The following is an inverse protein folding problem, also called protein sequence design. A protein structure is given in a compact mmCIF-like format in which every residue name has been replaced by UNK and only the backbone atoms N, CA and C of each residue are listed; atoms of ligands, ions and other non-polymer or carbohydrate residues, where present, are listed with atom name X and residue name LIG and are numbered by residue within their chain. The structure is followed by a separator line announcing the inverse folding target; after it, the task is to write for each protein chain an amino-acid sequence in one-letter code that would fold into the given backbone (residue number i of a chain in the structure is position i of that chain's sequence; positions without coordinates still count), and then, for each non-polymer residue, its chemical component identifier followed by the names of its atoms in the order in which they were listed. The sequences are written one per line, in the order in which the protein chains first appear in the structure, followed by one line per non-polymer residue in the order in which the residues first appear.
data_IF_847954710857
#
_entry.id   IF_847954710857
#
_cell.length_a   1.000
_cell.length_b   1.000
_cell.length_c   1.000
_cell.angle_alpha   90.00
_cell.angle_beta   90.00
_cell.angle_gamma   90.00
#
_symmetry.space_group_name_H-M   'P 1'
#
loop_
_entity.id
_entity.type
_entity.pdbx_description
1 polymer ?
#
# COMPACT_ATOMS: atom_id res chain seq x y z
N UNK A 1 -17.75 -2.37 20.53
CA UNK A 1 -17.28 -1.77 19.38
C UNK A 1 -16.36 -1.01 19.40
N UNK A 2 -15.35 -0.98 18.08
CA UNK A 2 -14.35 -0.51 18.15
C UNK A 2 -15.09 1.42 17.83
N UNK A 3 -14.52 2.05 18.57
CA UNK A 3 -14.85 3.74 18.11
C UNK A 3 -15.04 3.93 16.98
N UNK A 4 -15.98 4.76 16.65
CA UNK A 4 -16.27 5.14 15.44
C UNK A 4 -15.53 5.98 15.07
N UNK A 5 -14.33 6.21 13.67
CA UNK A 5 -13.25 7.16 13.79
C UNK A 5 -13.49 8.75 13.39
N UNK A 6 -13.43 9.62 14.01
CA UNK A 6 -13.27 10.94 13.54
C UNK A 6 -12.61 10.68 12.05
N UNK A 7 -13.36 11.10 11.36
CA UNK A 7 -12.68 11.42 9.57
C UNK A 7 -12.16 12.86 9.79
N UNK A 8 -13.04 13.89 10.31
CA UNK A 8 -12.64 15.02 10.13
C UNK A 8 -11.53 15.52 10.88
N UNK A 9 -11.28 15.20 12.03
CA UNK A 9 -10.66 14.56 12.85
C UNK A 9 -9.21 14.72 11.79
N UNK A 10 -9.27 13.37 11.88
CA UNK A 10 -7.58 12.90 11.16
C UNK A 10 -7.37 14.19 10.11
N UNK A 11 -8.47 14.35 8.77
CA UNK A 11 -8.10 15.28 7.52
C UNK A 11 -7.77 16.97 8.33
N UNK A 12 -8.14 17.20 9.51
CA UNK A 12 -7.60 18.11 10.32
C UNK A 12 -6.46 18.21 10.73
N UNK A 13 -6.26 17.40 11.41
CA UNK A 13 -4.54 16.76 11.56
C UNK A 13 -3.50 16.77 10.54
N UNK A 14 -3.84 15.89 9.57
CA UNK A 14 -2.92 16.72 8.54
C UNK A 14 -2.54 17.41 7.95
N UNK A 15 -3.97 17.98 7.58
CA UNK A 15 -3.38 19.65 7.45
C UNK A 15 -2.78 20.59 8.45
N UNK A 16 -2.97 20.67 9.63
CA UNK A 16 -2.00 21.35 10.43
C UNK A 16 -0.85 20.67 10.26
N UNK A 17 -0.59 19.21 10.35
CA UNK A 17 0.96 19.43 10.03
C UNK A 17 1.57 19.36 8.86
N UNK A 18 0.83 19.49 7.87
CA UNK A 18 1.46 20.33 6.52
C UNK A 18 1.80 22.08 6.88
N UNK A 19 1.31 22.51 7.53
CA UNK A 19 1.56 23.60 7.79
C UNK A 19 2.37 24.08 8.66
N UNK A 20 2.30 23.39 9.79
CA UNK A 20 2.75 23.70 10.87
C UNK A 20 4.44 23.08 11.49
N UNK A 21 4.75 21.71 11.20
CA UNK A 21 5.27 21.05 11.37
C UNK A 21 7.16 21.70 10.40
N UNK A 22 6.63 22.37 9.16
CA UNK A 22 7.49 22.83 8.18
C UNK A 22 8.19 24.27 9.27
N UNK A 23 7.08 24.59 9.93
CA UNK A 23 7.95 26.23 10.87
C UNK A 23 8.29 25.71 11.90
N UNK A 24 7.75 24.26 12.90
CA UNK A 24 8.94 23.96 13.62
C UNK A 24 9.98 22.84 13.73
N UNK A 25 10.37 22.66 12.11
CA UNK A 25 11.41 21.72 12.31
C UNK A 25 11.99 22.18 11.53
N UNK A 26 13.48 22.56 11.52
CA UNK A 26 14.49 22.60 10.20
C UNK A 26 15.43 21.65 9.84
N UNK A 27 15.09 20.48 10.77
CA UNK A 27 15.77 19.23 10.18
C UNK A 27 15.15 18.41 10.57
N UNK A 28 15.24 16.71 9.76
CA UNK A 28 14.93 15.60 10.22
C UNK A 28 15.45 15.09 11.62
N UNK A 29 14.53 15.16 12.73
CA UNK A 29 14.77 14.38 13.98
C UNK A 29 13.76 13.53 14.38
N UNK A 30 14.56 12.98 15.55
CA UNK A 30 13.53 11.50 15.81
C UNK A 30 12.20 12.19 16.54
N UNK A 31 11.75 13.51 17.03
CA UNK A 31 10.45 14.08 17.37
C UNK A 31 9.09 14.24 16.23
N UNK A 32 9.82 14.78 15.03
CA UNK A 32 9.72 14.95 13.82
C UNK A 32 9.14 13.37 13.34
N UNK A 33 10.32 12.64 13.44
CA UNK A 33 9.99 10.54 12.52
C UNK A 33 8.62 10.49 13.69
N UNK A 34 8.98 10.37 15.11
CA UNK A 34 7.78 9.84 15.74
C UNK A 34 6.54 10.89 15.67
N UNK A 35 6.49 12.09 15.07
CA UNK A 35 5.12 12.81 15.29
C UNK A 35 4.49 12.10 13.70
N UNK A 36 5.04 11.96 12.93
CA UNK A 36 5.31 11.64 11.52
C UNK A 36 4.22 10.12 11.63
N UNK A 37 5.33 8.84 12.34
CA UNK A 37 4.64 7.66 12.50
C UNK A 37 3.19 7.62 13.41
N UNK A 38 3.04 8.33 14.19
CA UNK A 38 1.67 8.55 15.03
C UNK A 38 0.65 8.86 14.53
N UNK A 39 0.71 9.65 13.27
CA UNK A 39 0.19 10.27 12.18
C UNK A 39 -0.37 9.13 11.22
N UNK A 40 0.67 8.29 10.93
CA UNK A 40 0.52 7.31 10.33
C UNK A 40 -0.16 6.11 10.83
N UNK A 41 0.07 5.72 12.10
CA UNK A 41 -0.72 4.99 12.84
C UNK A 41 -2.28 4.96 12.69
N UNK A 42 -2.53 6.67 13.17
CA UNK A 42 -4.23 7.17 13.07
C UNK A 42 -4.81 7.00 11.56
N UNK A 43 -3.77 7.74 10.46
CA UNK A 43 -4.31 7.35 9.06
C UNK A 43 -4.55 5.65 8.50
N UNK A 44 -3.86 5.05 9.13
CA UNK A 44 -3.60 3.40 8.97
C UNK A 44 -5.02 3.24 9.55
N UNK A 45 -5.20 3.25 10.61
CA UNK A 45 -6.45 2.75 11.44
C UNK A 45 -7.49 3.45 10.59
N UNK A 46 -7.72 4.72 10.22
CA UNK A 46 -9.03 5.27 9.45
C UNK A 46 -9.21 4.89 8.08
N UNK A 47 -8.30 3.87 7.40
CA UNK A 47 -8.15 3.96 6.06
C UNK A 47 -8.43 2.25 6.04
N UNK A 48 -8.25 1.73 6.78
CA UNK A 48 -8.98 0.15 7.54
C UNK A 48 -10.39 0.21 7.40
N UNK A 49 -10.76 1.00 8.59
CA UNK A 49 -12.29 0.98 9.01
C UNK A 49 -12.89 1.48 7.59
N UNK A 50 -12.18 2.26 6.52
CA UNK A 50 -13.13 2.85 5.89
C UNK A 50 -12.77 1.69 4.41
N UNK A 51 -12.01 0.59 4.43
CA UNK A 51 -11.65 -0.04 3.18
C UNK A 51 -12.72 -1.22 3.68
N UNK A 52 -13.70 -1.53 4.93
CA UNK A 52 -14.82 -2.37 5.28
C UNK A 52 -15.59 -1.93 4.55
N UNK A 53 -16.46 -3.09 3.72
CA UNK A 53 -17.79 -2.47 2.96
C UNK A 53 -18.73 -2.65 4.01
N UNK A 54 -19.64 -1.54 3.88
CA UNK A 54 -21.13 -1.28 4.21
C UNK A 54 -21.83 -1.94 3.40
N UNK A 55 -23.07 -2.44 4.06
CA UNK A 55 -24.14 -3.14 3.70
C UNK A 55 -24.60 -1.83 2.60
N UNK A 56 -24.76 -0.74 2.84
CA UNK A 56 -25.36 0.24 2.33
C UNK A 56 -24.22 0.58 0.85
N UNK A 57 -24.86 0.90 -0.53
CA UNK A 57 -23.63 1.20 -1.38
C UNK A 57 -23.38 3.25 -1.44
N UNK A 58 -24.63 3.72 -0.64
CA UNK A 58 -24.21 5.48 -0.46
C UNK A 58 -22.65 5.30 0.39
N UNK A 59 -23.06 5.06 1.63
CA UNK A 59 -22.15 4.79 2.43
C UNK A 59 -20.36 4.20 2.09
N UNK A 60 -21.07 3.21 1.14
CA UNK A 60 -19.51 2.83 0.65
C UNK A 60 -18.84 3.98 -0.36
N UNK A 61 -20.06 4.72 -1.10
CA UNK A 61 -19.04 5.65 -1.97
C UNK A 61 -18.22 6.59 -1.04
N UNK A 62 -19.47 7.20 -0.31
CA UNK A 62 -18.59 8.04 0.83
C UNK A 62 -17.25 7.68 1.51
N UNK A 63 -17.78 6.17 2.00
CA UNK A 63 -16.31 6.10 2.53
C UNK A 63 -15.07 5.49 1.61
N UNK A 64 -14.96 5.46 0.34
CA UNK A 64 -13.95 5.28 -0.78
C UNK A 64 -13.71 7.55 -0.92
N UNK A 65 -14.69 7.43 -0.68
CA UNK A 65 -13.93 8.97 -0.69
C UNK A 65 -12.81 9.84 -0.10
N UNK A 66 -13.66 9.42 1.41
CA UNK A 66 -12.84 10.28 2.11
C UNK A 66 -11.81 9.80 2.38
N UNK A 67 -11.61 7.96 2.14
CA UNK A 67 -10.13 7.55 2.04
C UNK A 67 -9.12 8.40 1.41
N UNK A 68 -9.88 8.39 -0.27
CA UNK A 68 -9.23 9.13 -1.12
C UNK A 68 -8.38 10.52 -0.41
N UNK A 69 -9.23 11.24 0.23
CA UNK A 69 -8.82 12.18 0.91
C UNK A 69 -7.79 12.53 1.29
N UNK A 70 -7.97 10.91 2.44
CA UNK A 70 -6.83 10.64 3.81
C UNK A 70 -5.50 10.66 2.65
N UNK A 71 -5.66 9.75 1.51
CA UNK A 71 -4.15 9.61 1.02
C UNK A 71 -3.86 10.89 0.02
N UNK A 72 -4.52 11.67 -0.34
CA UNK A 72 -4.52 12.72 -1.27
C UNK A 72 -3.98 13.28 -0.25
N UNK A 73 -4.21 13.81 1.32
CA UNK A 73 -3.63 14.67 2.18
C UNK A 73 -2.11 13.90 2.89
N UNK A 74 -2.16 12.60 2.73
CA UNK A 74 -0.67 11.94 2.99
C UNK A 74 0.74 12.37 1.44
N UNK A 75 -0.14 12.39 0.36
CA UNK A 75 0.94 12.51 0.03
C UNK A 75 1.21 14.13 -0.42
N UNK A 76 0.10 15.29 0.02
CA UNK A 76 0.69 16.20 0.11
C UNK A 76 1.66 16.62 1.58
N UNK A 77 1.29 15.97 2.61
CA UNK A 77 2.29 15.92 3.87
C UNK A 77 3.30 15.95 3.25
N UNK A 78 3.54 14.25 2.26
CA UNK A 78 5.13 14.65 2.15
C UNK A 78 5.69 15.36 1.39
N UNK A 79 4.89 15.72 0.35
CA UNK A 79 5.12 17.07 -0.50
C UNK A 79 6.00 18.44 0.03
N UNK A 80 5.07 18.48 1.05
CA UNK A 80 5.14 19.78 2.06
C UNK A 80 6.58 19.44 2.93
N UNK A 81 6.73 18.36 3.60
CA UNK A 81 7.88 18.28 4.50
C UNK A 81 8.96 17.90 3.81
N UNK A 82 9.58 18.04 1.85
CA UNK A 82 10.30 17.35 0.91
C UNK A 82 11.77 17.43 1.52
N UNK A 83 12.12 18.12 2.63
CA UNK A 83 13.95 18.02 3.53
C UNK A 83 13.84 17.44 4.27
N UNK A 84 12.67 17.23 5.26
CA UNK A 84 12.69 17.17 6.38
C UNK A 84 12.02 15.46 6.44
N UNK A 85 11.89 14.93 5.14
CA UNK A 85 11.31 13.82 5.28
C UNK A 85 12.29 12.79 5.75
N UNK A 86 11.82 11.53 6.51
CA UNK A 86 13.04 10.57 6.49
C UNK A 86 13.08 9.83 5.43
N UNK A 87 14.31 9.68 4.80
CA UNK A 87 14.97 8.81 3.62
C UNK A 87 14.39 7.09 3.28
N UNK A 88 13.87 7.02 4.53
CA UNK A 88 13.66 5.60 4.54
C UNK A 88 11.94 5.22 4.43
N UNK A 89 11.70 6.44 4.62
CA UNK A 89 10.00 6.30 4.33
C UNK A 89 9.29 6.49 2.80
N UNK A 90 9.26 5.60 2.14
CA UNK A 90 8.87 5.56 0.59
C UNK A 90 6.88 5.20 0.76
N UNK A 91 6.51 4.72 1.48
CA UNK A 91 5.12 4.56 1.66
C UNK A 91 4.22 4.57 2.86
N UNK A 92 3.19 4.22 2.63
CA UNK A 92 2.38 4.51 3.56
C UNK A 92 1.33 2.90 3.49
N UNK A 93 0.90 2.75 4.92
CA UNK A 93 0.06 1.48 5.17
C UNK A 93 -1.27 1.60 4.59
N UNK A 94 -1.79 1.79 3.39
CA UNK A 94 -3.08 2.10 2.71
C UNK A 94 -4.26 0.99 3.41
N UNK A 95 -4.07 0.19 3.76
CA UNK A 95 -4.68 -0.97 4.20
C UNK A 95 -4.39 -2.88 5.27
N UNK A 96 -5.25 -3.23 6.00
CA UNK A 96 -4.94 -4.61 6.61
C UNK A 96 -6.11 -5.16 6.35
N UNK A 97 -5.96 -6.59 6.17
CA UNK A 97 -7.25 -7.67 6.00
C UNK A 97 -6.88 -8.66 5.75
N UNK A 98 -7.50 -9.80 6.21
CA UNK A 98 -7.25 -11.25 6.37
C UNK A 98 -8.27 -11.46 5.66
N UNK A 99 -7.96 -13.07 5.17
CA UNK A 99 -8.27 -13.42 4.20
C UNK A 99 -7.83 -15.11 3.58
N UNK A 100 -8.89 -16.21 4.70
CA UNK A 100 -8.52 -17.38 4.85
C UNK A 100 -7.49 -17.77 5.65
N UNK A 101 -6.20 -18.43 5.31
CA UNK A 101 -5.22 -18.16 6.28
C UNK A 101 -4.10 -17.28 5.71
N UNK A 102 -4.37 -16.48 5.00
CA UNK A 102 -3.23 -15.10 4.54
C UNK A 102 -3.62 -13.72 5.57
N UNK A 103 -2.75 -13.36 6.15
CA UNK A 103 -2.67 -12.12 6.83
C UNK A 103 -2.27 -10.93 5.26
N UNK A 104 -3.02 -9.70 4.91
CA UNK A 104 -2.66 -9.23 3.70
C UNK A 104 -2.29 -7.61 4.72
N UNK A 105 -0.93 -7.14 4.14
CA UNK A 105 -0.80 -5.76 4.36
C UNK A 105 -0.51 -5.07 3.47
N UNK A 106 -0.92 -3.96 3.00
CA UNK A 106 -1.00 -3.05 1.37
C UNK A 106 -0.37 -1.64 2.13
N UNK A 107 0.49 -1.54 0.64
CA UNK A 107 1.13 0.09 0.98
C UNK A 107 0.94 0.43 -0.29
N UNK A 108 0.75 1.78 0.23
CA UNK A 108 0.68 3.05 -1.09
C UNK A 108 1.99 3.57 -1.36
N UNK A 109 2.60 3.75 -2.19
CA UNK A 109 4.24 4.45 -2.47
C UNK A 109 4.04 6.27 -2.46
N UNK A 110 4.42 7.13 -1.93
CA UNK A 110 4.27 8.33 -2.35
C UNK A 110 4.48 8.83 -3.75
N UNK A 111 5.75 8.27 -4.25
CA UNK A 111 6.04 8.24 -5.60
C UNK A 111 5.95 7.08 -6.07
N UNK A 112 6.00 6.80 -7.26
CA UNK A 112 6.46 5.63 -8.11
C UNK A 112 8.03 5.23 -7.48
N UNK A 113 7.95 3.83 -7.31
CA UNK A 113 9.33 3.46 -6.69
C UNK A 113 10.04 2.48 -8.06
N UNK A 114 10.92 2.60 -8.45
CA UNK A 114 11.59 0.87 -9.26
C UNK A 114 11.40 -0.19 -9.18
N UNK A 115 10.68 -1.13 -10.20
CA UNK A 115 10.67 -2.22 -9.36
C UNK A 115 12.09 -2.98 -9.33
N UNK A 116 13.15 -3.30 -10.12
CA UNK A 116 14.24 -2.96 -10.35
C UNK A 116 15.21 -2.14 -9.62
N UNK A 117 16.26 -2.50 -8.90
CA UNK A 117 17.05 -1.48 -8.84
C UNK A 117 17.78 -0.70 -9.73
N UNK A 118 18.11 0.62 -9.89
CA UNK A 118 18.38 1.05 -11.43
C UNK A 118 17.86 1.62 -12.72
N UNK A 119 16.71 0.68 -12.53
CA UNK A 119 15.65 0.49 -13.84
C UNK A 119 14.24 1.33 -13.84
N UNK A 120 14.12 2.47 -14.47
CA UNK A 120 13.03 3.47 -14.26
C UNK A 120 11.71 2.89 -14.80
N UNK A 121 12.09 2.21 -16.03
CA UNK A 121 10.89 1.39 -17.09
C UNK A 121 9.84 0.59 -16.47
N UNK A 122 10.61 0.41 -15.12
CA UNK A 122 8.95 -0.64 -14.97
C UNK A 122 8.82 -0.22 -13.61
N UNK A 123 7.56 0.89 -12.71
CA UNK A 123 7.77 1.31 -11.68
C UNK A 123 6.59 0.54 -10.89
N UNK A 124 7.09 0.65 -8.82
CA UNK A 124 5.92 0.47 -8.29
C UNK A 124 4.74 1.62 -8.07
N UNK A 125 3.74 1.46 -7.77
CA UNK A 125 2.57 2.45 -7.09
C UNK A 125 2.09 1.99 -5.80
N UNK A 126 1.64 0.06 -5.77
CA UNK A 126 0.82 -0.42 -4.35
C UNK A 126 1.84 -1.55 -4.49
N UNK A 127 1.88 -2.28 -3.04
CA UNK A 127 2.20 -3.33 -2.77
C UNK A 127 1.18 -3.91 -1.55
N UNK A 128 0.83 -5.43 -2.17
CA UNK A 128 0.31 -6.09 -0.83
C UNK A 128 1.12 -7.02 -0.55
N UNK A 129 1.22 -7.02 0.89
CA UNK A 129 2.46 -8.15 1.35
C UNK A 129 1.32 -8.87 1.88
N UNK A 130 1.82 -10.30 1.86
CA UNK A 130 0.60 -11.63 1.82
C UNK A 130 1.67 -12.65 3.16
N UNK A 131 1.16 -12.53 4.04
CA UNK A 131 1.82 -13.41 5.26
C UNK A 131 0.95 -14.78 5.62
N UNK A 132 1.81 -16.07 5.01
CA UNK A 132 1.20 -16.82 5.86
C UNK A 132 1.17 -16.85 7.39
N UNK A 133 0.68 -18.00 7.87
CA UNK A 133 0.61 -18.07 9.07
C UNK A 133 1.92 -18.43 10.43
N UNK A 134 2.97 -19.09 9.97
CA UNK A 134 3.86 -18.38 10.18
C UNK A 134 4.32 -16.55 10.52
N UNK A 135 3.75 -15.81 10.02
CA UNK A 135 4.42 -14.46 9.66
C UNK A 135 5.33 -14.03 8.39
N UNK A 136 5.34 -15.14 7.95
CA UNK A 136 6.29 -15.12 6.60
C UNK A 136 5.91 -14.52 5.56
N UNK A 137 6.37 -14.06 4.73
CA UNK A 137 5.92 -13.22 3.18
C UNK A 137 5.96 -14.55 2.33
N UNK A 138 4.78 -14.40 2.17
CA UNK A 138 4.80 -16.19 0.82
C UNK A 138 4.87 -15.41 -0.25
N UNK A 139 4.09 -13.97 -0.82
CA UNK A 139 3.85 -13.39 -1.80
C UNK A 139 4.03 -12.09 -1.94
N UNK A 140 4.41 -11.21 -2.84
CA UNK A 140 3.67 -9.85 -3.01
C UNK A 140 2.85 -9.49 -4.20
N UNK A 141 1.92 -8.74 -4.12
CA UNK A 141 1.45 -8.34 -5.55
C UNK A 141 1.82 -6.69 -5.44
N UNK A 142 1.96 -6.59 -6.93
CA UNK A 142 2.81 -4.46 -7.28
C UNK A 142 1.67 -4.67 -7.99
N UNK A 143 1.06 -3.20 -7.88
CA UNK A 143 0.90 -2.04 -9.55
C UNK A 143 2.16 -1.71 -9.67
N UNK A 144 2.34 -2.81 -10.79
CA UNK A 144 3.69 -2.04 -12.22
C UNK A 144 2.97 -0.97 -12.98
N UNK A 145 3.50 -0.11 -13.27
CA UNK A 145 3.25 0.59 -14.23
C UNK A 145 4.52 0.61 -15.65
N UNK A 146 4.70 0.46 -16.52
CA UNK A 146 5.70 0.43 -17.78
C UNK A 146 5.01 1.59 -18.75
N UNK A 147 6.46 2.30 -19.13
CA UNK A 147 6.27 2.44 -20.59
C UNK A 147 6.70 2.11 -21.67
N UNK A 148 7.44 1.03 -21.50
CA UNK A 148 8.09 -0.10 -22.53
C UNK A 148 7.57 -0.12 -23.91
N UNK A 149 6.03 -0.26 -24.03
CA UNK A 149 5.42 -0.07 -25.22
C UNK A 149 5.08 1.75 -25.48
N UNK A 150 5.24 1.65 -26.60
CA UNK A 150 5.06 3.13 -27.56
C UNK A 150 4.85 4.38 -26.23
N UNK A 151 5.54 4.37 -25.01
CA UNK A 151 6.03 5.27 -24.54
C UNK A 151 4.71 5.92 -23.92
N UNK A 152 3.43 4.81 -23.58
CA UNK A 152 2.15 5.17 -23.32
C UNK A 152 2.53 4.45 -21.59
N UNK A 153 1.85 4.97 -20.64
CA UNK A 153 1.86 4.06 -19.43
C UNK A 153 0.60 2.93 -19.74
N UNK A 154 1.56 1.86 -19.15
CA UNK A 154 0.78 1.03 -18.96
C UNK A 154 0.74 0.09 -17.72
N UNK A 155 -0.77 -0.11 -16.76
CA UNK A 155 -1.15 -0.41 -15.45
C UNK A 155 -0.50 -2.04 -15.66
N UNK A 156 0.03 -3.26 -14.56
CA UNK A 156 -0.41 -4.35 -14.87
C UNK A 156 -0.30 -4.60 -12.78
N UNK A 157 -1.20 -5.81 -12.26
CA UNK A 157 -0.96 -6.26 -11.51
C UNK A 157 -0.27 -7.21 -11.23
N UNK A 158 0.93 -7.20 -11.08
CA UNK A 158 1.85 -8.54 -10.78
C UNK A 158 2.53 -9.10 -9.59
N UNK A 159 2.56 -10.40 -9.51
CA UNK A 159 2.36 -11.54 -8.42
C UNK A 159 4.05 -11.84 -8.45
N UNK A 160 4.93 -11.29 -7.56
CA UNK A 160 6.22 -12.18 -6.94
C UNK A 160 6.13 -12.71 -6.31
N UNK A 161 7.21 -13.50 -6.14
CA UNK A 161 7.07 -15.07 -5.00
C UNK A 161 8.97 -15.22 -5.56
N UNK A 162 9.32 -16.14 -4.29
CA UNK A 162 10.75 -16.39 -4.42
C UNK A 162 11.75 -16.81 -5.66
N UNK A 163 10.75 -17.67 -6.58
CA UNK A 163 11.67 -18.08 -8.11
C UNK A 163 10.78 -17.44 -9.01
N UNK A 164 10.15 -16.15 -9.24
CA UNK A 164 9.34 -15.75 -10.32
C UNK A 164 8.43 -14.86 -9.69
N UNK A 165 8.03 -13.84 -11.15
CA UNK A 165 6.75 -13.09 -11.21
C UNK A 165 5.89 -13.39 -12.52
N UNK A 166 4.50 -13.17 -12.02
CA UNK A 166 3.31 -13.25 -12.77
C UNK A 166 2.24 -12.33 -13.16
N UNK A 167 2.15 -12.52 -13.99
CA UNK A 167 1.24 -11.47 -14.42
C UNK A 167 -0.34 -11.95 -14.08
N UNK A 168 -0.80 -11.15 -13.05
CA UNK A 168 -2.85 -11.40 -12.87
C UNK A 168 -4.07 -10.84 -13.51
N UNK A 169 -3.60 -9.14 -13.48
CA UNK A 169 -4.34 -8.80 -14.00
C UNK A 169 -3.50 -7.28 -15.18
N UNK A 170 -4.01 -7.14 -16.34
CA UNK A 170 -3.86 -5.91 -16.82
C UNK A 170 -5.01 -4.41 -16.90
N UNK A 171 -4.43 -3.61 -16.98
CA UNK A 171 -5.63 -2.49 -16.68
C UNK A 171 -5.37 -1.60 -18.33
N UNK A 172 -4.66 -1.71 -18.88
CA UNK A 172 -4.17 -1.12 -20.33
C UNK A 172 -3.45 0.41 -19.32
N UNK A 173 -3.88 1.37 -20.30
CA UNK A 173 -3.72 2.96 -20.15
C UNK A 173 -4.07 3.33 -18.90
N UNK A 174 -4.79 3.12 -18.22
CA UNK A 174 -5.36 3.48 -17.34
C UNK A 174 -5.44 3.13 -15.81
N UNK A 175 -5.14 3.59 -14.78
CA UNK A 175 -4.56 3.20 -13.68
C UNK A 175 -6.10 2.76 -13.08
N UNK A 176 -6.39 1.83 -12.20
CA UNK A 176 -7.38 1.11 -11.31
C UNK A 176 -7.05 1.94 -10.44
N UNK A 177 -8.70 2.19 -9.93
CA UNK A 177 -8.72 2.76 -8.51
C UNK A 177 -8.28 1.38 -7.19
N UNK A 178 -7.96 1.98 -6.42
CA UNK A 178 -7.65 1.20 -4.85
C UNK A 178 -8.26 -0.45 -4.71
N UNK A 179 -9.42 0.00 -4.61
CA UNK A 179 -10.75 -0.89 -4.48
C UNK A 179 -11.16 -1.97 -5.84
N UNK A 180 -10.93 -1.58 -7.40
CA UNK A 180 -10.75 -2.58 -7.96
C UNK A 180 -9.54 -3.53 -7.99
N UNK A 181 -8.26 -3.19 -7.71
CA UNK A 181 -7.20 -3.56 -7.57
C UNK A 181 -6.99 -4.55 -5.90
N UNK A 182 -7.46 -4.40 -5.39
CA UNK A 182 -7.69 -5.05 -4.16
C UNK A 182 -8.84 -6.03 -4.30
N UNK A 183 -9.90 -6.18 -4.91
CA UNK A 183 -10.79 -7.04 -5.39
C UNK A 183 -9.98 -8.31 -6.17
N UNK A 184 -9.13 -7.62 -7.04
CA UNK A 184 -8.49 -8.88 -8.29
C UNK A 184 -7.17 -9.64 -7.21
N UNK A 185 -6.54 -9.13 -5.99
CA UNK A 185 -5.89 -9.71 -4.69
C UNK A 185 -6.77 -10.87 -4.53
N UNK A 186 -8.03 -10.46 -4.00
CA UNK A 186 -8.88 -10.86 -3.13
C UNK A 186 -9.43 -12.12 -3.93
N UNK A 187 -9.55 -12.12 -5.33
CA UNK A 187 -9.72 -13.18 -6.43
C UNK A 187 -8.82 -13.68 -6.33
N UNK A 188 -7.76 -13.76 -6.57
CA UNK A 188 -6.33 -14.63 -7.00
C UNK A 188 -5.99 -15.11 -5.72
N UNK A 189 -6.24 -14.81 -4.43
CA UNK A 189 -5.91 -15.82 -2.90
C UNK A 189 -7.24 -16.62 -2.79
N UNK A 190 -8.24 -16.23 -3.42
CA UNK A 190 -9.24 -17.21 -3.17
C UNK A 190 -9.29 -18.29 -4.56
N UNK A 191 -8.83 -18.32 -5.13
CA UNK A 191 -8.66 -19.11 -6.63
C UNK A 191 -7.42 -20.19 -6.39
N UNK A 192 -6.33 -19.38 -5.40
CA UNK A 192 -5.11 -20.35 -4.71
C UNK A 192 -4.97 -21.89 -3.98
N UNK A 193 -6.77 -21.84 -3.49
CA UNK A 193 -6.91 -22.94 -2.10
C UNK A 193 -5.95 -23.07 -0.83
N UNK A 194 -5.79 -23.20 0.26
CA UNK A 194 -4.83 -23.29 1.02
C UNK A 194 -3.51 -23.91 0.61
N UNK A 195 -1.88 -23.23 0.68
CA UNK A 195 -0.87 -23.90 0.33
C UNK A 195 -1.09 -25.49 0.36
N UNK A 196 -0.86 -26.19 -0.59
CA UNK A 196 -0.28 -27.82 -0.95
C UNK A 196 0.84 -27.54 0.09
N UNK A 197 1.53 -28.08 0.95
CA UNK A 197 2.69 -28.13 1.53
C UNK A 197 3.36 -29.21 0.96
N UNK A 198 4.27 -28.50 0.28
CA UNK A 198 5.55 -29.10 -0.77
C UNK A 198 6.44 -28.66 -0.20
N UNK A 199 6.72 -29.78 1.26
CA UNK A 199 8.16 -29.58 1.84
C UNK A 199 9.46 -30.38 0.72
N UNK A 200 9.90 -28.93 0.14
CA UNK A 200 10.94 -28.84 -0.70
C UNK A 200 11.96 -28.91 0.08
N UNK A 201 12.41 -30.57 0.62
CA UNK A 201 13.67 -30.97 1.50
C UNK A 201 14.79 -30.37 0.29
N UNK A 202 15.68 -29.46 0.87
CA UNK A 202 16.73 -28.89 0.06
C UNK A 202 17.80 -29.85 0.11
N UNK A 203 18.26 -30.85 -0.97
CA UNK A 203 19.13 -31.90 -1.12
C UNK A 203 20.60 -30.99 -0.85
N UNK A 204 21.19 -31.04 0.04
CA UNK A 204 22.66 -30.37 0.43
C UNK A 204 23.67 -30.71 -0.67
N UNK A 205 23.72 -29.52 -1.30
CA UNK A 205 25.09 -29.43 -2.44
C UNK A 205 26.28 -29.11 -1.59
N UNK A 206 27.07 -30.24 -0.78
CA UNK A 206 28.39 -30.11 -0.13
C UNK A 206 29.19 -29.95 -1.41
N UNK A 207 30.53 -28.58 -0.77
CA UNK A 207 31.73 -28.42 -1.56
C UNK A 207 32.57 -29.23 -2.27
#
# INVERSE_FOLDING_TARGET
MPASIDKELILRTIDEACQDWKKKFTITTPELTQAIQELFCNCTRALIQLSVSADDDKQVKEDRVCAERIVSKLKELRQSLSNLWPQNLDSFCRDIFDIGPYYVETAEFFFPVPFYPGDNLIMKLYRWSVYDTNGTIAYRYYLERSEIISGQPYYVLGKSYSNGHSQIQSYGSTAPDYYTMKSHVVNNLNDQGPPSIISLTVSSFEH
#
